data_IF_976084716235
#
_entry.id   IF_976084716235
#
_cell.length_a   1.000
_cell.length_b   1.000
_cell.length_c   1.000
_cell.angle_alpha   90.00
_cell.angle_beta   90.00
_cell.angle_gamma   90.00
#
_symmetry.space_group_name_H-M   'P 1'
#
loop_
_entity.id
_entity.type
_entity.pdbx_description
1 polymer ?
#
# COMPACT_ATOMS: atom_id res chain seq x y z
N UNK A 1 9.74 -4.92 11.76
CA UNK A 1 8.25 -3.90 12.23
C UNK A 1 7.55 -3.18 11.39
N UNK A 2 8.07 -2.56 10.24
CA UNK A 2 7.22 -1.97 9.17
C UNK A 2 6.61 -2.54 8.38
N UNK A 3 6.68 -3.85 7.78
CA UNK A 3 6.22 -5.08 6.55
C UNK A 3 4.78 -5.28 7.92
N UNK A 4 5.04 -5.76 8.86
CA UNK A 4 3.48 -5.93 10.15
C UNK A 4 2.51 -4.83 9.72
N UNK A 5 3.13 -3.46 9.80
CA UNK A 5 2.10 -2.32 9.41
C UNK A 5 1.42 -1.77 8.83
N UNK A 6 2.10 -2.30 7.22
CA UNK A 6 1.76 -2.21 5.91
C UNK A 6 1.01 -3.09 5.94
N UNK A 7 0.99 -4.56 6.23
CA UNK A 7 -0.22 -5.65 6.06
C UNK A 7 -1.38 -5.30 6.99
N UNK A 8 -0.76 -4.74 8.51
CA UNK A 8 -2.36 -4.57 9.23
C UNK A 8 -2.97 -3.60 8.18
N UNK A 9 -2.31 -2.64 7.60
CA UNK A 9 -3.16 -1.08 6.72
C UNK A 9 -3.67 -2.31 5.46
N UNK A 10 -3.50 -2.66 4.95
CA UNK A 10 -3.47 -3.41 3.25
C UNK A 10 -4.27 -3.92 3.75
N UNK A 11 -4.90 -4.85 5.16
CA UNK A 11 -6.10 -5.80 5.36
C UNK A 11 -7.24 -5.36 6.04
N UNK A 12 -7.33 -3.67 6.38
CA UNK A 12 -8.36 -2.64 6.08
C UNK A 12 -8.48 -2.56 5.21
N UNK A 13 -8.02 -2.92 3.93
CA UNK A 13 -8.72 -2.68 3.06
C UNK A 13 -8.43 -3.89 1.56
N UNK A 14 -8.94 -5.37 2.74
CA UNK A 14 -8.87 -5.98 1.77
C UNK A 14 -7.98 -6.42 1.00
N UNK A 15 -6.84 -5.89 0.75
CA UNK A 15 -5.27 -6.16 0.46
C UNK A 15 -4.49 -7.32 1.11
N UNK A 16 -3.48 -8.06 0.38
CA UNK A 16 -2.55 -8.65 0.60
C UNK A 16 -1.24 -7.44 0.67
N UNK A 17 -0.17 -7.69 1.76
CA UNK A 17 0.86 -6.63 1.06
C UNK A 17 1.99 -7.08 -0.18
N UNK A 18 1.53 -8.37 -0.70
CA UNK A 18 2.28 -8.84 -1.63
C UNK A 18 1.37 -8.62 -3.10
N UNK A 19 0.44 -8.37 -3.23
CA UNK A 19 -0.77 -7.76 -4.07
C UNK A 19 -0.42 -6.55 -4.14
N UNK A 20 -0.52 -5.38 -2.90
CA UNK A 20 -0.34 -3.80 -2.78
C UNK A 20 1.11 -3.51 -2.98
N UNK A 21 1.94 -4.43 -3.27
CA UNK A 21 3.41 -3.98 -3.46
C UNK A 21 3.83 -3.97 -5.06
N UNK A 22 2.94 -5.69 -5.51
CA UNK A 22 2.75 -5.53 -6.99
C UNK A 22 2.35 -4.24 -7.68
N UNK A 23 0.91 -3.89 -7.21
CA UNK A 23 -0.32 -2.91 -7.87
C UNK A 23 0.62 -1.71 -7.66
N UNK A 24 1.86 -1.10 -6.67
CA UNK A 24 2.67 -0.39 -6.34
C UNK A 24 3.90 -0.31 -7.23
N UNK A 25 4.14 -1.46 -7.88
CA UNK A 25 5.02 -1.69 -9.16
C UNK A 25 4.55 -1.64 -10.22
N UNK A 26 3.19 -2.02 -10.62
CA UNK A 26 2.67 -1.67 -11.89
C UNK A 26 2.81 -0.52 -12.06
N UNK A 27 2.01 0.25 -11.23
CA UNK A 27 1.81 2.15 -11.03
C UNK A 27 3.38 2.66 -11.06
N UNK A 28 4.21 1.97 -11.26
CA UNK A 28 5.59 2.48 -11.41
C UNK A 28 6.51 3.44 -9.82
N UNK A 29 5.51 3.47 -9.34
CA UNK A 29 5.56 4.05 -7.74
C UNK A 29 6.65 3.07 -6.55
N UNK A 30 7.97 3.56 -6.84
CA UNK A 30 8.92 3.50 -5.81
C UNK A 30 9.32 3.84 -4.64
N UNK A 31 8.40 3.82 -3.89
CA UNK A 31 8.23 4.56 -2.32
C UNK A 31 9.07 3.27 -1.43
N UNK A 32 10.08 3.81 -0.22
CA UNK A 32 10.60 3.25 0.27
C UNK A 32 9.46 2.79 1.80
N UNK A 33 9.72 1.39 1.91
CA UNK A 33 8.50 0.95 3.03
C UNK A 33 8.60 1.52 4.03
N UNK A 34 9.95 2.17 4.58
CA UNK A 34 9.77 2.93 5.70
C UNK A 34 9.06 4.40 6.07
N UNK A 35 8.78 4.99 4.61
CA UNK A 35 7.55 5.93 4.60
C UNK A 35 6.69 5.41 4.38
N UNK A 36 6.59 4.56 3.57
CA UNK A 36 5.24 3.82 3.52
C UNK A 36 4.47 3.41 4.38
N UNK A 37 5.30 2.85 5.92
CA UNK A 37 4.40 2.20 6.52
C UNK A 37 4.22 3.52 8.17
N UNK A 38 5.13 4.89 7.77
CA UNK A 38 4.62 6.29 8.71
C UNK A 38 3.44 6.50 8.14
N UNK A 39 3.32 6.96 6.46
CA UNK A 39 2.36 7.06 6.07
C UNK A 39 0.84 6.44 6.48
N UNK A 40 0.81 4.70 6.27
CA UNK A 40 0.10 4.30 6.73
C UNK A 40 -0.41 4.16 7.88
N UNK A 41 0.16 4.85 9.19
CA UNK A 41 0.35 5.27 10.46
C UNK A 41 -0.15 6.62 10.86
N UNK A 42 0.37 7.71 9.74
CA UNK A 42 -0.08 9.23 10.36
C UNK A 42 -1.39 9.75 9.31
N UNK A 43 -1.21 8.98 8.03
CA UNK A 43 -2.19 9.44 6.91
C UNK A 43 -2.83 8.45 6.28
N UNK A 44 -3.79 8.02 6.94
CA UNK A 44 -4.77 6.71 6.20
C UNK A 44 -5.90 7.32 4.85
N UNK A 45 -5.94 8.53 4.68
CA UNK A 45 -6.27 9.18 3.44
C UNK A 45 -5.74 8.95 2.34
N UNK A 46 -4.07 9.86 2.52
CA UNK A 46 -3.00 9.31 1.36
C UNK A 46 -2.67 7.58 1.06
N UNK A 47 -2.58 6.72 2.27
CA UNK A 47 -2.67 5.05 2.08
C UNK A 47 -4.40 5.06 1.63
N UNK A 48 -4.91 4.81 1.39
CA UNK A 48 -6.08 4.61 0.88
C UNK A 48 -6.39 5.36 -0.63
N UNK A 49 -5.80 6.39 -1.01
CA UNK A 49 -5.58 6.66 -2.04
C UNK A 49 -4.16 5.55 -2.88
N UNK A 50 -3.27 5.48 -2.37
CA UNK A 50 -1.93 4.59 -2.68
C UNK A 50 -2.70 2.98 -2.94
N UNK A 51 -3.28 2.55 -2.13
CA UNK A 51 -4.30 1.47 -2.34
C UNK A 51 -5.29 1.22 -3.30
N UNK A 52 -6.11 2.75 -3.76
CA UNK A 52 -7.11 2.37 -4.72
C UNK A 52 -6.58 2.15 -6.01
N UNK A 53 -4.95 3.47 -6.40
CA UNK A 53 -3.84 3.03 -7.30
C UNK A 53 -3.81 1.40 -7.71
N UNK A 54 -2.98 1.00 -6.54
CA UNK A 54 -2.63 -0.60 -6.18
C UNK A 54 -3.32 -0.94 -7.19
N UNK A 55 -5.20 -1.32 -6.62
CA UNK A 55 -5.96 -1.99 -6.86
C UNK A 55 -6.48 -1.81 -7.94
N UNK A 56 -6.53 -0.89 -8.72
CA UNK A 56 -6.62 -0.32 -9.95
C UNK A 56 -5.88 -0.91 -11.52
N UNK A 57 -4.27 -0.96 -10.71
CA UNK A 57 -3.26 -1.70 -11.44
C UNK A 57 -3.62 -2.86 -11.42
N UNK A 58 -3.67 -3.45 -10.80
CA UNK A 58 -4.17 -5.21 -10.56
C UNK A 58 -5.27 -5.67 -11.26
N UNK A 59 -6.20 -4.76 -11.44
CA UNK A 59 -7.27 -5.24 -12.36
C UNK A 59 -7.36 -4.54 -13.66
N UNK A 60 -6.51 -4.05 -14.35
CA UNK A 60 -5.80 -3.86 -15.20
C UNK A 60 -5.09 -4.57 -15.70
#
# INVERSE_FOLDING_TARGET
LWIARINAACRMYDLSYSKFMHGLKLANINMNRKMLSEVAIHDEAAFKELVDIAKKQLEA
#
